data_IF_720000552964
#
_entry.id   IF_720000552964
#
_cell.length_a   1.000
_cell.length_b   1.000
_cell.length_c   1.000
_cell.angle_alpha   90.00
_cell.angle_beta   90.00
_cell.angle_gamma   90.00
#
_symmetry.space_group_name_H-M   'P 1'
#
loop_
_entity.id
_entity.type
_entity.pdbx_description
1 polymer ?
#
# COMPACT_ATOMS: atom_id res chain seq x y z
N UNK A 1 -15.25 15.63 5.58
CA UNK A 1 -14.22 16.71 5.41
C UNK A 1 -12.85 15.74 5.12
N UNK A 2 -11.58 16.77 5.40
CA UNK A 2 -10.56 16.54 5.21
C UNK A 2 -9.86 16.32 6.33
N UNK A 3 -8.75 15.85 6.46
CA UNK A 3 -7.51 15.33 7.50
C UNK A 3 -6.39 15.69 6.82
N UNK A 4 -5.49 16.49 7.84
CA UNK A 4 -4.15 16.25 7.08
C UNK A 4 -3.06 15.20 7.89
N UNK A 5 -2.40 14.88 7.16
CA UNK A 5 -1.61 13.97 7.58
C UNK A 5 -0.32 14.43 7.73
N UNK A 6 0.56 14.13 8.46
CA UNK A 6 1.95 13.52 8.78
C UNK A 6 2.92 13.08 9.19
N UNK A 7 3.37 12.45 7.91
CA UNK A 7 4.45 10.45 7.61
C UNK A 7 5.91 11.45 8.71
N UNK A 8 6.34 11.37 9.83
CA UNK A 8 7.49 11.42 9.89
C UNK A 8 8.44 10.08 9.90
N UNK A 9 9.69 10.08 9.65
CA UNK A 9 10.23 8.90 9.29
C UNK A 9 12.00 9.05 9.70
N UNK A 10 12.15 8.53 10.32
CA UNK A 10 14.25 8.57 10.75
C UNK A 10 15.00 8.53 9.47
N UNK A 11 14.15 7.53 8.77
CA UNK A 11 15.55 6.79 7.59
C UNK A 11 14.70 7.93 6.17
N UNK A 12 13.42 8.03 6.07
CA UNK A 12 12.85 8.30 4.69
C UNK A 12 12.91 10.24 5.10
N UNK A 13 12.44 10.61 4.00
CA UNK A 13 11.95 12.07 3.88
C UNK A 13 10.45 11.88 4.70
N UNK A 14 10.66 13.53 5.41
CA UNK A 14 8.77 13.52 6.08
C UNK A 14 8.17 13.70 4.72
N UNK A 15 6.67 13.43 4.89
CA UNK A 15 5.86 13.69 4.09
C UNK A 15 4.42 14.14 4.41
N UNK A 16 3.94 14.86 3.83
CA UNK A 16 2.32 15.34 4.32
C UNK A 16 1.34 15.20 3.01
N UNK A 17 0.07 15.24 3.75
CA UNK A 17 -0.61 15.70 2.84
C UNK A 17 -2.24 15.48 2.69
N UNK A 18 -3.51 15.87 2.24
CA UNK A 18 -4.30 15.76 2.94
C UNK A 18 -4.69 14.77 2.13
N UNK A 19 -5.74 14.20 3.07
CA UNK A 19 -7.01 12.89 3.18
C UNK A 19 -8.09 12.53 3.60
N UNK A 20 -9.11 12.12 2.53
CA UNK A 20 -10.41 12.11 3.00
C UNK A 20 -10.51 11.35 4.10
N UNK A 21 -11.52 11.73 4.93
CA UNK A 21 -12.10 11.13 5.92
C UNK A 21 -12.69 9.71 5.85
N UNK A 22 -12.59 8.58 6.31
CA UNK A 22 -13.00 7.11 6.04
C UNK A 22 -11.93 6.51 5.24
N UNK A 23 -11.03 6.71 5.47
CA UNK A 23 -9.64 6.46 4.70
C UNK A 23 -8.91 5.50 5.56
N UNK A 24 -8.64 4.17 4.99
CA UNK A 24 -7.68 4.00 6.15
C UNK A 24 -6.11 4.16 6.32
N UNK A 25 -5.27 4.18 6.93
CA UNK A 25 -3.80 4.38 7.53
C UNK A 25 -3.00 4.19 6.27
N UNK A 26 -3.74 2.53 5.69
CA UNK A 26 -2.59 2.19 4.77
C UNK A 26 -3.17 2.68 3.60
N UNK A 27 -4.17 2.74 3.28
CA UNK A 27 -4.47 3.54 2.16
C UNK A 27 -4.08 4.98 2.01
N UNK A 28 -4.07 5.56 2.98
CA UNK A 28 -3.19 7.47 3.20
C UNK A 28 -1.59 6.97 3.28
N UNK A 29 -0.96 6.24 3.90
CA UNK A 29 0.45 6.12 3.63
C UNK A 29 0.40 6.04 1.93
N UNK A 30 -0.25 4.66 1.74
CA UNK A 30 0.29 4.41 0.02
C UNK A 30 0.19 5.55 -0.65
N UNK A 31 -0.89 6.43 -0.15
CA UNK A 31 -1.17 7.65 -1.41
C UNK A 31 0.10 9.04 -1.21
N UNK A 32 0.39 8.97 -0.08
CA UNK A 32 1.80 9.80 0.17
C UNK A 32 3.41 8.99 -0.19
N UNK A 33 3.26 7.64 -0.70
CA UNK A 33 4.38 6.85 -1.28
C UNK A 33 4.86 6.86 -0.14
N UNK A 34 4.34 6.15 0.96
CA UNK A 34 4.67 5.37 1.86
C UNK A 34 4.03 3.64 2.04
N UNK A 35 4.72 2.70 1.51
CA UNK A 35 4.85 1.58 1.25
C UNK A 35 5.00 0.65 2.46
N UNK A 36 3.73 0.59 3.10
CA UNK A 36 3.72 -0.79 4.03
C UNK A 36 3.72 -2.00 3.61
N UNK A 37 4.22 -3.61 4.31
CA UNK A 37 4.35 -4.51 3.85
C UNK A 37 3.32 -5.17 3.74
N UNK A 38 2.29 -5.19 4.87
CA UNK A 38 1.28 -5.75 4.75
C UNK A 38 0.68 -7.19 4.20
N UNK A 39 1.86 -7.65 4.91
CA UNK A 39 1.75 -8.99 4.57
C UNK A 39 0.56 -10.25 4.23
N UNK A 40 -0.24 -10.00 5.15
CA UNK A 40 -1.31 -10.58 4.94
C UNK A 40 -2.71 -9.69 4.00
N UNK A 41 -2.04 -8.77 3.23
CA UNK A 41 -3.05 -8.10 2.48
C UNK A 41 -4.04 -7.37 3.08
N UNK A 42 -3.66 -7.24 4.35
CA UNK A 42 -4.38 -6.00 5.30
C UNK A 42 -5.77 -6.88 5.38
N UNK A 43 -5.65 -7.95 6.06
CA UNK A 43 -7.05 -8.89 6.79
C UNK A 43 -6.61 -8.58 8.10
N UNK A 44 -5.98 -7.77 8.93
CA UNK A 44 -5.74 -7.87 10.62
C UNK A 44 -5.33 -9.35 10.71
N UNK A 45 -4.25 -9.76 9.99
CA UNK A 45 -4.15 -11.31 10.33
C UNK A 45 -2.38 -11.12 10.76
N UNK A 46 -1.77 -9.93 10.58
CA UNK A 46 -0.28 -9.96 10.90
C UNK A 46 0.01 -8.65 11.50
N UNK A 47 1.20 -8.06 11.79
CA UNK A 47 1.52 -6.92 12.56
C UNK A 47 2.50 -6.14 11.23
N UNK A 48 2.86 -6.75 10.18
CA UNK A 48 3.42 -5.97 9.38
C UNK A 48 3.07 -4.82 8.88
N UNK A 49 2.30 -4.40 9.08
CA UNK A 49 1.72 -3.21 8.57
C UNK A 49 1.65 -1.90 10.17
N UNK A 50 1.98 -2.56 11.43
CA UNK A 50 1.86 -1.71 12.15
C UNK A 50 2.76 -0.18 12.21
N UNK A 51 2.23 0.59 12.67
CA UNK A 51 2.61 1.96 12.84
C UNK A 51 2.46 2.79 14.20
N UNK A 52 3.21 3.59 14.54
CA UNK A 52 2.71 4.08 15.80
C UNK A 52 2.08 6.28 15.74
N UNK A 53 1.34 5.84 16.20
CA UNK A 53 0.68 7.27 16.62
C UNK A 53 0.95 8.14 17.36
N UNK A 54 1.93 8.71 16.75
CA UNK A 54 2.50 10.40 17.74
C UNK A 54 1.15 10.62 18.56
N UNK A 55 0.41 11.57 17.43
CA UNK A 55 -0.70 12.66 17.17
C UNK A 55 -2.35 12.59 16.81
N UNK A 56 -3.13 12.82 17.12
CA UNK A 56 -4.45 12.72 16.46
C UNK A 56 -5.08 11.78 16.46
N UNK A 57 -4.88 10.75 17.64
CA UNK A 57 -5.44 9.28 17.67
C UNK A 57 -6.96 9.27 18.26
N UNK A 58 -7.59 10.59 18.80
CA UNK A 58 -9.25 10.65 18.23
C UNK A 58 -9.98 10.46 16.98
N UNK A 59 -8.91 11.43 16.12
CA UNK A 59 -9.63 11.52 14.69
C UNK A 59 -9.43 10.02 13.88
N UNK A 60 -9.29 8.91 14.60
CA UNK A 60 -8.71 7.28 14.49
C UNK A 60 -10.17 6.46 14.93
N UNK A 61 -10.47 5.77 14.27
CA UNK A 61 -11.22 4.60 14.69
C UNK A 61 -10.69 4.00 16.09
N UNK A 62 -11.80 3.51 16.73
CA UNK A 62 -11.85 2.51 17.77
C UNK A 62 -10.88 0.90 17.65
N UNK A 63 -10.01 0.32 18.38
CA UNK A 63 -9.41 -0.93 17.93
C UNK A 63 -9.91 -2.06 17.91
N UNK A 64 -9.87 -2.30 16.63
CA UNK A 64 -10.48 -3.32 16.21
C UNK A 64 -9.65 -4.67 16.42
N UNK A 65 -10.60 -5.92 16.52
CA UNK A 65 -10.33 -7.20 17.03
C UNK A 65 -9.10 -7.36 16.39
N UNK A 66 -8.81 -7.55 14.95
CA UNK A 66 -7.18 -7.73 14.44
C UNK A 66 -5.88 -7.42 14.91
N UNK A 67 -6.27 -5.89 15.44
CA UNK A 67 -5.47 -5.17 16.29
C UNK A 67 -5.19 -5.42 17.84
N UNK A 68 -6.19 -6.13 18.33
CA UNK A 68 -6.20 -6.18 20.01
C UNK A 68 -5.02 -8.01 19.95
N UNK A 69 -5.50 -8.95 18.78
CA UNK A 69 -5.08 -10.56 18.83
C UNK A 69 -3.46 -10.07 17.97
N UNK A 70 -3.04 -8.85 17.39
CA UNK A 70 -1.62 -9.10 16.26
C UNK A 70 -0.75 -8.23 17.34
N UNK A 71 -1.17 -6.86 18.27
CA UNK A 71 -0.14 -5.82 18.72
C UNK A 71 -0.63 -6.56 20.88
N UNK A 72 0.55 -6.46 20.56
CA UNK A 72 0.55 -6.98 22.47
C UNK A 72 0.11 -5.60 23.39
N UNK A 73 -0.59 -5.44 24.15
CA UNK A 73 -0.47 -4.71 25.21
C UNK A 73 0.05 -2.85 24.95
N UNK A 74 1.67 -3.82 25.44
CA UNK A 74 2.34 -2.68 25.22
C UNK A 74 2.56 -2.05 23.81
N UNK A 75 2.49 -2.88 23.58
CA UNK A 75 2.15 -1.49 21.68
C UNK A 75 1.58 -1.14 21.42
N UNK A 76 -0.12 -1.85 22.16
CA UNK A 76 -1.29 -0.60 21.94
C UNK A 76 -1.38 0.85 23.12
N UNK A 77 -0.47 0.51 23.94
CA UNK A 77 -0.25 1.51 25.30
C UNK A 77 0.40 2.45 24.78
N UNK A 78 1.72 2.36 23.96
CA UNK A 78 2.62 2.59 22.86
C UNK A 78 1.84 3.64 21.93
N UNK A 79 0.69 3.45 21.36
CA UNK A 79 -0.18 4.23 20.64
C UNK A 79 0.47 3.40 18.86
N UNK A 80 0.57 2.02 18.81
CA UNK A 80 0.94 1.77 17.52
C UNK A 80 -0.63 1.03 17.06
N UNK A 81 -0.37 1.08 15.95
CA UNK A 81 -2.46 0.72 14.88
C UNK A 81 -1.64 0.16 13.95
N UNK A 82 -2.11 -0.94 13.66
CA UNK A 82 -2.55 -1.74 11.85
C UNK A 82 -3.14 -1.00 11.34
N UNK A 83 -2.26 -0.31 10.58
CA UNK A 83 -2.16 0.81 9.65
C UNK A 83 -3.55 -0.11 8.42
N UNK A 84 -3.78 -0.96 8.01
CA UNK A 84 -4.58 -1.79 7.33
C UNK A 84 -5.90 -2.14 8.31
N UNK A 85 -6.18 -1.68 9.12
CA UNK A 85 -7.25 -1.95 10.03
C UNK A 85 -8.09 -0.73 10.90
N UNK A 86 -7.01 0.36 10.94
CA UNK A 86 -7.19 1.68 11.47
C UNK A 86 -7.86 2.99 10.03
N UNK A 87 -9.14 3.58 10.83
CA UNK A 87 -9.66 4.30 9.77
C UNK A 87 -9.85 5.46 10.23
N UNK A 88 -9.61 6.79 9.49
CA UNK A 88 -9.83 7.92 9.69
C UNK A 88 -11.45 8.44 10.16
N UNK A 89 -11.42 8.79 11.22
CA UNK A 89 -13.17 9.11 11.50
C UNK A 89 -13.31 10.87 11.69
N UNK A 90 -12.39 11.20 12.24
CA UNK A 90 -12.28 12.51 12.49
C UNK A 90 -14.04 12.77 13.59
N UNK A 91 -13.89 11.83 14.34
CA UNK A 91 -15.20 12.30 15.36
C UNK A 91 -15.42 13.27 15.93
N UNK A 92 -14.26 14.24 16.30
CA UNK A 92 -14.74 15.42 16.75
C UNK A 92 -15.46 16.66 15.85
N UNK A 93 -15.40 16.56 14.26
CA UNK A 93 -15.83 17.49 12.93
C UNK A 93 -14.99 18.82 13.27
N UNK A 94 -13.07 18.05 13.78
CA UNK A 94 -12.19 19.29 13.92
C UNK A 94 -12.25 19.73 12.22
N UNK A 95 -12.03 21.07 11.62
CA UNK A 95 -11.87 21.52 10.40
C UNK A 95 -10.35 21.55 10.20
N UNK A 96 -9.41 21.66 11.19
CA UNK A 96 -8.09 21.24 11.03
C UNK A 96 -7.87 20.40 11.67
N UNK A 97 -8.28 18.85 11.46
CA UNK A 97 -7.67 17.41 12.26
C UNK A 97 -6.53 17.47 11.67
N UNK A 98 -4.99 16.74 12.45
CA UNK A 98 -4.07 16.51 12.37
C UNK A 98 -3.95 15.28 12.70
N UNK A 99 -2.90 14.41 11.84
CA UNK A 99 -2.76 13.22 12.60
C UNK A 99 -1.19 13.27 11.90
N UNK A 100 -0.37 12.83 13.36
CA UNK A 100 1.37 12.79 12.98
C UNK A 100 1.58 11.39 13.15
N UNK A 101 1.70 10.37 12.66
CA UNK A 101 2.29 9.35 12.42
C UNK A 101 3.63 8.77 12.59
N UNK A 102 4.49 7.81 12.51
CA UNK A 102 5.81 7.39 12.52
C UNK A 102 5.95 6.25 11.89
N UNK A 103 6.82 6.09 11.07
CA UNK A 103 6.58 4.04 10.31
C UNK A 103 8.31 4.20 10.88
N UNK A 104 8.11 3.38 11.71
CA UNK A 104 9.07 2.22 12.23
C UNK A 104 9.25 1.13 11.03
N UNK A 105 10.30 1.57 10.57
CA UNK A 105 10.66 -0.24 9.22
C UNK A 105 11.36 -1.16 10.63
N UNK A 106 9.66 -1.84 10.60
CA UNK A 106 10.42 -3.26 11.74
C UNK A 106 11.80 -3.70 10.59
N UNK A 107 12.46 -4.38 11.57
CA UNK A 107 14.26 -4.18 10.81
C UNK A 107 13.79 -4.66 9.42
N UNK A 108 14.31 -4.07 8.56
CA UNK A 108 15.09 -4.32 7.24
C UNK A 108 15.50 -5.38 7.10
N UNK A 109 14.88 -6.79 7.14
CA UNK A 109 15.36 -8.09 6.48
C UNK A 109 15.93 -7.76 4.70
N UNK A 110 16.88 -7.64 4.98
CA UNK A 110 17.11 -7.48 3.37
C UNK A 110 16.37 -8.14 1.84
N UNK A 111 15.49 -6.95 1.79
CA UNK A 111 15.99 -6.95 0.03
C UNK A 111 17.01 -6.12 -0.55
N UNK A 112 17.71 -6.18 -1.23
CA UNK A 112 18.66 -5.25 -1.94
C UNK A 112 17.92 -4.92 -3.04
N UNK A 113 17.04 -3.88 -3.31
CA UNK A 113 17.11 -3.08 -4.30
C UNK A 113 17.65 -3.27 -5.29
N UNK A 114 18.88 -3.92 -5.89
CA UNK A 114 20.13 -3.84 -6.48
C UNK A 114 19.64 -2.32 -7.71
N UNK A 115 20.00 -1.22 -7.22
CA UNK A 115 20.53 -0.02 -8.02
C UNK A 115 21.47 -0.20 -8.58
N UNK A 116 22.68 -0.65 -8.61
CA UNK A 116 23.59 -1.14 -9.14
C UNK A 116 23.24 -1.59 -10.72
N UNK A 117 23.51 -0.89 -12.10
CA UNK A 117 23.70 -1.67 -13.14
C UNK A 117 24.58 -3.21 -13.15
N UNK A 118 23.53 -4.61 -13.35
CA UNK A 118 24.07 -5.63 -13.46
C UNK A 118 24.23 -5.54 -14.73
N UNK A 119 25.41 -6.02 -15.19
CA UNK A 119 26.89 -6.65 -16.23
C UNK A 119 26.15 -7.75 -16.83
N UNK A 120 24.66 -7.39 -17.12
CA UNK A 120 24.03 -8.52 -17.92
C UNK A 120 24.54 -9.74 -18.72
N UNK A 121 25.26 -8.69 -19.80
CA UNK A 121 26.06 -9.30 -21.03
C UNK A 121 27.09 -10.42 -20.32
N UNK A 122 28.14 -10.20 -18.85
CA UNK A 122 28.88 -11.16 -18.65
C UNK A 122 27.90 -12.16 -17.72
N UNK A 123 26.91 -11.81 -16.93
CA UNK A 123 26.35 -13.00 -16.27
C UNK A 123 25.47 -14.41 -17.64
N UNK A 124 25.34 -13.42 -18.81
CA UNK A 124 24.28 -14.07 -19.68
C UNK A 124 25.32 -14.90 -20.34
N UNK A 125 26.91 -14.41 -20.58
CA UNK A 125 27.82 -15.48 -21.06
C UNK A 125 28.44 -16.83 -20.49
N UNK A 126 28.44 -16.60 -18.95
CA UNK A 126 28.67 -17.40 -18.03
C UNK A 126 27.28 -18.65 -17.71
N UNK A 127 26.30 -18.38 -18.18
CA UNK A 127 25.06 -18.91 -18.14
C UNK A 127 25.50 -20.58 -18.52
N UNK A 128 25.23 -21.60 -18.26
CA UNK A 128 25.18 -23.30 -18.59
C UNK A 128 24.24 -23.01 -20.26
N UNK A 129 24.48 -23.91 -21.55
CA UNK A 129 23.41 -22.99 -22.51
C UNK A 129 21.97 -23.54 -22.31
N UNK A 130 21.48 -24.57 -21.45
CA UNK A 130 19.91 -24.43 -21.29
C UNK A 130 19.29 -23.59 -20.69
N UNK A 131 20.33 -22.81 -19.70
CA UNK A 131 19.48 -21.78 -18.86
C UNK A 131 19.69 -20.59 -20.06
N UNK A 132 20.78 -19.86 -20.96
CA UNK A 132 20.68 -18.92 -21.83
C UNK A 132 19.43 -19.05 -22.62
N UNK A 133 18.81 -20.25 -23.08
CA UNK A 133 17.42 -20.33 -23.81
C UNK A 133 16.37 -19.40 -23.42
N UNK A 134 16.41 -20.56 -21.55
CA UNK A 134 15.33 -19.79 -20.84
C UNK A 134 15.24 -18.18 -20.51
N UNK A 135 16.38 -17.66 -19.86
CA UNK A 135 16.86 -16.25 -19.80
C UNK A 135 16.30 -15.02 -21.29
N UNK A 136 16.44 -16.02 -22.46
CA UNK A 136 16.29 -15.60 -23.62
C UNK A 136 14.38 -15.57 -23.96
N UNK A 137 13.87 -16.44 -23.86
CA UNK A 137 12.40 -16.03 -24.10
C UNK A 137 12.27 -15.31 -22.86
N UNK A 138 12.32 -15.51 -21.54
CA UNK A 138 12.42 -14.66 -20.26
C UNK A 138 12.42 -12.65 -20.45
N UNK A 139 13.31 -12.49 -21.59
CA UNK A 139 13.40 -11.16 -21.80
C UNK A 139 12.37 -10.64 -22.57
N UNK A 140 12.38 -11.79 -24.16
CA UNK A 140 11.12 -11.43 -25.08
C UNK A 140 10.03 -11.65 -24.57
N UNK A 141 9.25 -12.63 -23.47
CA UNK A 141 8.28 -12.24 -22.88
C UNK A 141 8.37 -10.98 -22.14
N UNK A 142 9.15 -10.50 -21.29
CA UNK A 142 9.15 -8.96 -20.76
C UNK A 142 9.21 -7.82 -21.70
N UNK A 143 9.75 -8.08 -22.79
CA UNK A 143 9.79 -6.86 -23.72
C UNK A 143 8.14 -6.86 -24.77
N UNK A 144 8.06 -8.49 -24.78
CA UNK A 144 6.56 -8.35 -25.76
C UNK A 144 4.99 -7.34 -24.86
N UNK A 145 5.46 -7.52 -22.88
CA UNK A 145 4.58 -7.23 -21.93
C UNK A 145 4.52 -5.43 -22.37
N UNK A 146 5.97 -4.93 -21.98
CA UNK A 146 6.02 -3.45 -22.35
C UNK A 146 5.95 -3.20 -23.78
N UNK A 147 5.86 -3.56 -24.63
CA UNK A 147 5.52 -3.50 -26.07
C UNK A 147 3.93 -3.40 -26.33
N UNK A 148 3.00 -4.10 -25.51
CA UNK A 148 1.74 -3.97 -24.75
C UNK A 148 1.32 -3.01 -24.33
N UNK A 149 2.44 -2.75 -22.87
CA UNK A 149 1.85 -1.36 -22.48
C UNK A 149 2.18 -0.21 -23.58
N UNK A 150 3.19 -0.37 -24.55
CA UNK A 150 3.17 0.92 -25.73
C UNK A 150 2.17 0.91 -26.49
N UNK A 151 1.34 0.08 -27.08
CA UNK A 151 0.17 -0.42 -27.75
C UNK A 151 -0.74 0.41 -27.15
N UNK A 152 -0.99 0.05 -26.20
CA UNK A 152 -2.26 0.88 -24.55
C UNK A 152 -2.35 1.79 -24.82
N UNK A 153 -1.27 2.57 -24.68
CA UNK A 153 -1.04 3.74 -24.80
C UNK A 153 -0.62 4.62 -26.52
N UNK A 154 -1.23 4.32 -27.81
CA UNK A 154 -1.43 5.02 -29.13
C UNK A 154 -3.15 5.42 -28.77
N UNK A 155 -3.39 6.41 -29.53
CA UNK A 155 -4.51 7.32 -29.67
C UNK A 155 -5.45 6.35 -30.50
N UNK A 156 -6.96 6.54 -29.32
CA UNK A 156 -7.94 7.45 -29.71
C UNK A 156 -9.09 6.95 -30.51
N UNK A 157 -9.27 5.94 -31.32
CA UNK A 157 -10.72 5.93 -31.82
C UNK A 157 -11.30 4.65 -31.88
N UNK A 158 -10.61 3.31 -31.37
CA UNK A 158 -11.05 2.22 -31.08
C UNK A 158 -10.72 1.58 -29.63
N UNK A 159 -9.93 2.51 -29.19
CA UNK A 159 -9.19 1.86 -27.92
C UNK A 159 -10.43 2.55 -26.91
N UNK A 160 -10.82 3.55 -27.27
CA UNK A 160 -11.23 4.16 -25.44
C UNK A 160 -12.35 3.72 -24.74
N UNK A 161 -13.59 2.94 -25.68
CA UNK A 161 -14.13 1.64 -25.35
C UNK A 161 -13.85 1.06 -24.41
N UNK A 162 -13.10 0.18 -24.56
CA UNK A 162 -12.27 -0.81 -24.77
C UNK A 162 -11.03 -0.81 -23.37
N UNK A 163 -10.50 0.26 -23.10
CA UNK A 163 -9.98 1.02 -21.79
C UNK A 163 -11.07 1.27 -20.74
N UNK A 164 -12.29 2.04 -20.95
CA UNK A 164 -13.24 2.16 -20.59
C UNK A 164 -13.53 0.68 -19.52
N UNK A 165 -14.01 -0.22 -20.13
CA UNK A 165 -14.41 -1.41 -19.55
C UNK A 165 -13.64 -2.01 -18.73
N UNK A 166 -11.82 -1.93 -18.92
CA UNK A 166 -11.18 -2.45 -18.25
C UNK A 166 -10.31 -1.56 -17.04
N UNK A 167 -10.82 -0.26 -17.18
CA UNK A 167 -10.69 0.48 -15.82
C UNK A 167 -11.66 0.03 -15.11
N UNK A 168 -12.96 0.23 -15.43
CA UNK A 168 -14.17 0.32 -14.51
C UNK A 168 -14.01 -1.65 -14.21
N UNK A 169 -14.16 -2.45 -15.02
CA UNK A 169 -13.62 -3.79 -14.11
C UNK A 169 -12.21 -3.90 -13.41
N UNK A 170 -11.51 -3.13 -13.54
CA UNK A 170 -10.11 -2.73 -12.80
C UNK A 170 -10.59 -2.43 -11.13
N UNK A 171 -11.41 -1.09 -11.34
CA UNK A 171 -12.25 -0.71 -10.15
C UNK A 171 -12.79 -1.42 -9.63
N UNK A 172 -14.05 -1.90 -10.17
CA UNK A 172 -14.63 -3.27 -9.28
C UNK A 172 -13.97 -4.19 -8.81
N UNK A 173 -13.00 -4.96 -9.42
CA UNK A 173 -12.23 -5.76 -8.40
C UNK A 173 -11.35 -5.51 -7.49
N UNK A 174 -10.73 -3.80 -7.43
CA UNK A 174 -10.31 -3.26 -6.13
C UNK A 174 -10.64 -2.95 -5.40
N UNK A 175 -12.08 -2.36 -5.52
CA UNK A 175 -13.37 -2.53 -4.95
C UNK A 175 -13.44 -3.68 -3.82
N UNK A 176 -14.13 -4.85 -4.46
CA UNK A 176 -14.56 -6.10 -3.86
C UNK A 176 -13.31 -6.31 -3.26
N UNK A 177 -11.95 -6.34 -3.57
CA UNK A 177 -10.98 -6.75 -2.80
C UNK A 177 -10.45 -6.04 -1.66
N UNK A 178 -10.61 -4.68 -1.86
CA UNK A 178 -10.94 -3.88 -0.81
C UNK A 178 -12.30 -3.94 0.61
N UNK A 179 -13.06 -4.17 -0.03
CA UNK A 179 -14.08 -4.65 1.18
C UNK A 179 -14.33 -6.13 1.59
N UNK A 180 -13.47 -6.90 1.34
CA UNK A 180 -13.45 -7.98 1.96
C UNK A 180 -12.21 -8.51 3.12
N UNK A 181 -11.38 -7.49 2.78
CA UNK A 181 -10.40 -7.22 4.30
C UNK A 181 -10.71 -6.20 4.95
N UNK A 182 -11.87 -5.40 5.10
CA UNK A 182 -12.27 -4.63 6.06
C UNK A 182 -12.97 -5.10 7.35
N UNK A 183 -12.03 -4.95 8.47
CA UNK A 183 -12.53 -5.47 9.88
C UNK A 183 -14.12 -5.23 9.99
N UNK A 184 -15.17 -6.52 10.47
CA UNK A 184 -16.16 -6.66 10.47
C UNK A 184 -16.85 -5.25 11.20
N UNK A 185 -15.98 -4.64 12.19
CA UNK A 185 -16.45 -3.24 13.18
C UNK A 185 -16.69 -2.08 12.32
N UNK A 186 -16.13 -2.02 11.22
CA UNK A 186 -16.32 -1.30 9.92
C UNK A 186 -17.04 -1.28 9.02
N UNK A 187 -17.75 -2.39 8.99
CA UNK A 187 -18.65 -2.73 7.20
C UNK A 187 -20.55 -2.28 8.07
N UNK A 188 -20.37 -2.23 9.06
CA UNK A 188 -21.78 -1.67 9.66
C UNK A 188 -22.61 -0.56 9.94
N UNK A 189 -21.77 0.15 8.51
CA UNK A 189 -22.07 1.39 8.25
C UNK A 189 -23.03 2.22 7.07
N UNK A 190 -22.79 0.49 6.81
CA UNK A 190 -24.05 1.03 5.05
C UNK A 190 -25.40 -0.23 4.97
N UNK A 191 -25.90 0.87 6.00
CA UNK A 191 -27.34 0.49 5.77
C UNK A 191 -28.51 1.41 6.28
#
# INVERSE_FOLDING_TARGET
>A
MNVEIKIQSEKKAERTGIIAEETYLWEATKRLGVFLKAECGGRGACDSCALLIISGGDNLSPLTNGELEYLSAAQRTNGERLACQCKIVNAKKEENAEIILTVTPKAEENQPESTAPRDFQKEFKELPFNKKFATLAQIEAVALNDAVGFVTNLPYTIGGKVVDIMAKFGLQIENKTRTARRPTEHQNGDK
#
